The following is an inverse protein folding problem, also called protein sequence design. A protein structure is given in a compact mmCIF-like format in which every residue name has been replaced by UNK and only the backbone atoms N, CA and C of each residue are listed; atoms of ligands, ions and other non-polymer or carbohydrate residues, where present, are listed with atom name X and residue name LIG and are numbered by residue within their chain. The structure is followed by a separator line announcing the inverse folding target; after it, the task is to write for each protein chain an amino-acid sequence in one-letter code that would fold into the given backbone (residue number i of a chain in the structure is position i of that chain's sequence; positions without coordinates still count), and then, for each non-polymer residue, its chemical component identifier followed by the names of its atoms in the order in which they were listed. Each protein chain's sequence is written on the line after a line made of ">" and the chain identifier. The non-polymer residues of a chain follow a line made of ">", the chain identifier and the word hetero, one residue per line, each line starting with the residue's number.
data_IF_395170963373
#
_entry.id   IF_395170963373
#
_cell.length_a   1.000
_cell.length_b   1.000
_cell.length_c   1.000
_cell.angle_alpha   90.00
_cell.angle_beta   90.00
_cell.angle_gamma   90.00
#
_symmetry.space_group_name_H-M   'P 1'
#
loop_
_entity.id
_entity.type
_entity.pdbx_description
1 polymer ?
#
# COMPACT_ATOMS: atom_id res chain seq x y z
N UNK A 1 -12.70 25.14 7.07
CA UNK A 1 -13.82 24.71 8.21
C UNK A 1 -13.79 25.87 8.82
N UNK A 2 -14.92 26.86 8.76
CA UNK A 2 -14.99 28.32 9.70
C UNK A 2 -16.18 28.09 10.56
N UNK A 3 -16.59 28.74 11.79
CA UNK A 3 -17.49 29.22 12.07
C UNK A 3 -17.83 30.29 11.96
N UNK A 4 -19.26 30.50 11.35
CA UNK A 4 -20.08 31.64 11.15
C UNK A 4 -21.61 32.26 11.74
N UNK A 5 -21.47 33.67 11.58
CA UNK A 5 -22.85 34.02 12.53
C UNK A 5 -23.82 34.45 10.81
N UNK A 6 -24.96 33.47 11.18
CA UNK A 6 -25.89 33.96 10.52
C UNK A 6 -27.18 33.93 11.32
N UNK A 7 -28.09 35.45 10.91
CA UNK A 7 -29.35 35.76 11.64
C UNK A 7 -29.14 35.14 13.06
N UNK A 8 -28.26 35.57 14.02
CA UNK A 8 -28.23 35.16 15.21
C UNK A 8 -27.97 33.97 16.18
N UNK A 9 -27.44 32.62 15.09
CA UNK A 9 -26.63 31.31 15.06
C UNK A 9 -25.92 31.31 14.33
N UNK A 10 -24.64 30.52 15.57
CA UNK A 10 -23.25 30.03 14.92
C UNK A 10 -23.60 28.66 13.93
N UNK A 11 -22.93 28.30 13.28
CA UNK A 11 -22.95 27.42 11.76
C UNK A 11 -21.83 27.29 11.98
N UNK A 12 -21.51 25.85 11.58
CA UNK A 12 -20.37 25.52 11.10
C UNK A 12 -20.14 24.78 9.62
N UNK A 13 -19.29 25.70 8.63
CA UNK A 13 -19.69 25.58 7.56
C UNK A 13 -18.20 25.19 7.02
N UNK A 14 -18.18 23.79 6.28
CA UNK A 14 -17.17 22.97 6.08
C UNK A 14 -17.31 23.34 4.28
N UNK A 15 -16.07 23.51 3.62
CA UNK A 15 -16.22 23.33 1.99
C UNK A 15 -14.75 22.57 2.15
N UNK A 16 -14.63 22.36 0.43
CA UNK A 16 -13.84 21.46 -0.28
C UNK A 16 -13.60 22.12 -1.39
N UNK A 17 -12.60 22.02 -2.60
CA UNK A 17 -12.18 22.58 -3.45
C UNK A 17 -13.00 21.12 -4.91
N UNK A 18 -13.14 20.03 -3.84
CA UNK A 18 -13.75 18.88 -4.87
C UNK A 18 -14.41 18.30 -3.67
N UNK A 19 -15.09 17.46 -3.96
CA UNK A 19 -15.66 16.25 -3.27
C UNK A 19 -14.78 15.76 -1.84
N UNK A 20 -13.63 14.93 -2.58
CA UNK A 20 -12.61 14.83 -1.10
C UNK A 20 -12.27 15.71 -0.45
N UNK A 21 -12.15 16.86 -0.84
CA UNK A 21 -11.61 17.94 -0.13
C UNK A 21 -12.97 18.51 1.10
N UNK A 22 -13.91 18.09 0.44
CA UNK A 22 -15.43 18.41 1.99
C UNK A 22 -15.36 17.37 2.50
N UNK A 23 -15.31 15.44 1.74
CA UNK A 23 -15.08 14.42 2.49
C UNK A 23 -14.22 14.68 4.19
N UNK A 24 -13.01 15.07 3.73
CA UNK A 24 -11.85 15.14 4.32
C UNK A 24 -11.74 16.65 5.16
N UNK A 25 -12.54 17.67 4.94
CA UNK A 25 -13.19 18.59 6.07
C UNK A 25 -14.21 18.22 6.76
N UNK A 26 -15.02 17.16 6.88
CA UNK A 26 -15.90 16.60 7.50
C UNK A 26 -14.61 15.91 8.60
N UNK A 27 -14.05 14.95 8.62
CA UNK A 27 -13.27 14.20 9.16
C UNK A 27 -11.97 14.64 9.77
N UNK A 28 -12.04 15.77 8.99
CA UNK A 28 -10.46 16.82 9.75
C UNK A 28 -11.81 17.59 11.30
N UNK A 29 -12.81 17.87 10.73
CA UNK A 29 -13.92 18.80 12.06
C UNK A 29 -13.99 17.72 12.67
N UNK A 30 -14.33 15.91 12.89
CA UNK A 30 -14.40 15.17 13.78
C UNK A 30 -13.37 14.93 14.60
N UNK A 31 -11.95 14.93 14.10
CA UNK A 31 -10.47 14.56 14.61
C UNK A 31 -9.92 15.90 15.39
N UNK A 32 -9.87 16.80 14.63
CA UNK A 32 -9.10 18.20 15.05
C UNK A 32 -10.35 18.87 15.74
N UNK A 33 -11.39 19.14 16.27
CA UNK A 33 -12.41 19.80 16.42
C UNK A 33 -12.74 18.84 17.93
N UNK A 34 -13.63 17.90 17.33
CA UNK A 34 -14.22 17.01 18.45
C UNK A 34 -13.43 15.68 18.70
N UNK A 35 -12.20 15.77 18.81
CA UNK A 35 -11.73 14.87 19.71
C UNK A 35 -11.63 13.34 19.15
N UNK A 36 -12.00 12.95 18.07
CA UNK A 36 -12.15 11.73 17.37
C UNK A 36 -10.40 11.42 16.61
N UNK A 37 -10.38 10.30 16.90
CA UNK A 37 -9.10 9.68 16.37
C UNK A 37 -9.49 8.29 15.09
N UNK A 38 -8.79 8.57 14.10
CA UNK A 38 -8.84 7.34 13.11
C UNK A 38 -7.37 6.76 12.63
N UNK A 39 -7.71 5.46 13.27
CA UNK A 39 -6.12 4.84 13.36
C UNK A 39 -6.96 3.70 12.19
N UNK A 40 -6.43 2.45 11.30
CA UNK A 40 -6.18 2.27 10.66
C UNK A 40 -6.64 0.66 11.33
N UNK A 41 -6.43 0.21 12.94
CA UNK A 41 -7.21 -0.45 13.60
C UNK A 41 -8.27 0.22 14.10
N UNK A 42 -9.11 1.15 13.88
CA UNK A 42 -10.06 1.07 14.03
C UNK A 42 -10.59 2.99 14.69
N UNK A 43 -11.78 3.59 14.88
CA UNK A 43 -11.99 4.46 15.54
C UNK A 43 -12.08 4.77 16.88
N UNK A 44 -10.93 5.67 17.23
CA UNK A 44 -11.34 6.04 18.79
C UNK A 44 -12.19 6.98 19.31
N UNK A 45 -13.43 7.04 19.94
CA UNK A 45 -14.42 8.30 20.22
C UNK A 45 -14.04 9.08 21.34
N UNK A 46 -14.20 10.13 21.60
CA UNK A 46 -13.76 10.81 23.04
C UNK A 46 -15.03 10.46 23.88
N UNK A 47 -14.24 10.35 24.92
CA UNK A 47 -15.07 9.76 26.38
C UNK A 47 -16.00 11.00 26.56
N UNK A 48 -17.50 10.81 26.74
CA UNK A 48 -18.69 11.38 26.78
C UNK A 48 -18.50 12.33 28.03
N UNK A 49 -17.79 12.41 28.40
CA UNK A 49 -17.91 13.57 29.37
C UNK A 49 -16.56 14.31 29.03
N UNK A 50 -16.20 14.72 27.52
CA UNK A 50 -15.24 15.53 27.09
C UNK A 50 -16.46 16.25 25.91
N UNK A 51 -17.71 15.29 25.28
CA UNK A 51 -18.23 16.35 23.92
C UNK A 51 -18.40 16.98 24.78
N UNK A 52 -18.13 18.07 23.77
CA UNK A 52 -18.10 19.60 23.62
C UNK A 52 -19.67 20.07 23.38
N UNK A 53 -20.02 20.44 24.36
CA UNK A 53 -21.73 21.36 24.44
C UNK A 53 -21.94 22.46 23.23
N UNK A 54 -20.89 22.72 22.99
CA UNK A 54 -20.72 24.04 22.25
C UNK A 54 -19.93 23.54 21.06
N UNK A 55 -20.08 24.54 20.24
CA UNK A 55 -19.41 24.14 18.76
C UNK A 55 -18.14 25.33 19.02
N UNK A 56 -16.64 24.87 18.67
CA UNK A 56 -15.63 25.97 19.10
C UNK A 56 -15.80 26.99 17.85
N UNK A 57 -15.25 28.44 17.90
CA UNK A 57 -14.70 29.05 17.07
C UNK A 57 -13.86 28.32 16.18
N UNK A 58 -14.00 28.23 15.41
CA UNK A 58 -13.10 27.40 13.87
C UNK A 58 -13.01 28.52 12.67
N UNK A 59 -11.58 28.38 12.31
CA UNK A 59 -10.70 28.99 11.01
C UNK A 59 -9.88 28.01 11.27
N UNK A 60 -9.65 27.50 10.15
CA UNK A 60 -9.30 26.16 9.58
C UNK A 60 -9.23 25.94 8.18
N UNK A 61 -8.08 26.54 7.70
CA UNK A 61 -7.94 26.37 6.31
C UNK A 61 -6.50 25.38 5.72
N UNK A 62 -6.95 24.39 4.81
CA UNK A 62 -5.96 23.13 4.70
C UNK A 62 -5.82 22.87 3.44
N UNK A 63 -4.38 22.71 3.17
CA UNK A 63 -4.11 21.95 1.82
C UNK A 63 -3.04 21.07 2.37
N UNK A 64 -3.23 19.77 1.61
CA UNK A 64 -2.18 18.83 2.08
C UNK A 64 -1.27 18.83 1.30
N UNK A 65 0.41 18.93 1.42
CA UNK A 65 1.53 19.20 1.06
C UNK A 65 1.91 18.48 -0.28
N UNK A 66 1.03 16.78 -0.41
CA UNK A 66 1.51 16.18 -1.37
C UNK A 66 0.47 15.67 -1.57
N UNK A 67 -0.53 15.77 -3.16
CA UNK A 67 -0.99 15.11 -3.88
C UNK A 67 -1.59 13.86 -3.50
N UNK A 68 -0.84 12.90 -3.69
CA UNK A 68 -0.90 11.68 -3.64
C UNK A 68 -0.53 10.86 -1.69
N UNK A 69 -1.15 10.49 -1.06
CA UNK A 69 -1.03 9.96 0.04
C UNK A 69 -2.16 8.57 0.15
N UNK A 70 -0.69 7.53 0.20
CA UNK A 70 -0.90 6.65 0.70
C UNK A 70 -0.83 5.53 0.91
N UNK A 71 -0.73 3.95 0.72
CA UNK A 71 0.58 3.08 1.00
C UNK A 71 0.13 1.61 0.31
N UNK A 72 1.15 1.23 0.78
CA UNK A 72 1.03 -0.72 0.07
C UNK A 72 1.22 -1.77 1.23
N UNK A 73 -0.08 -2.39 0.89
CA UNK A 73 0.03 -3.33 2.25
C UNK A 73 0.59 -4.27 1.06
N UNK A 74 1.83 -4.94 1.20
CA UNK A 74 2.47 -6.00 0.29
C UNK A 74 1.86 -7.29 0.33
N UNK A 75 1.09 -7.69 -0.78
CA UNK A 75 1.06 -9.14 -1.13
C UNK A 75 1.58 -10.08 -0.94
N UNK A 76 0.81 -11.20 -2.08
CA UNK A 76 1.05 -12.67 -1.50
C UNK A 76 2.46 -13.24 -0.73
N UNK A 77 2.16 -12.71 0.60
CA UNK A 77 2.42 -13.48 1.72
C UNK A 77 1.51 -13.83 2.72
N UNK A 78 1.55 -14.59 3.16
CA UNK A 78 0.65 -15.36 4.46
C UNK A 78 0.05 -14.29 5.74
N UNK A 79 0.71 -13.40 5.52
CA UNK A 79 0.55 -12.44 6.55
C UNK A 79 0.34 -11.37 6.22
N UNK A 80 0.11 -10.90 4.65
CA UNK A 80 -0.01 -9.67 4.11
C UNK A 80 -1.67 -9.63 3.52
N UNK A 81 -2.24 -8.73 3.03
CA UNK A 81 -3.54 -8.28 2.64
C UNK A 81 -4.15 -9.22 1.84
N UNK A 82 -2.67 -9.96 1.00
CA UNK A 82 -3.30 -11.07 0.02
C UNK A 82 -5.02 -11.76 0.17
N UNK A 83 -4.76 -12.26 1.20
CA UNK A 83 -5.64 -13.02 1.84
C UNK A 83 -6.89 -12.37 2.46
N UNK A 84 -7.11 -11.24 2.26
CA UNK A 84 -8.08 -9.88 3.00
C UNK A 84 -9.54 -10.43 2.03
N UNK A 85 -10.19 -10.93 2.63
CA UNK A 85 -12.45 -11.24 2.13
C UNK A 85 -12.86 -9.43 1.58
N UNK A 86 -13.37 -9.22 0.59
CA UNK A 86 -14.19 -8.46 0.56
C UNK A 86 -14.64 -7.10 1.65
N UNK A 87 -15.01 -7.40 2.79
CA UNK A 87 -15.26 -6.93 3.68
C UNK A 87 -13.91 -6.58 4.36
N UNK A 88 -13.29 -7.09 5.03
CA UNK A 88 -11.72 -6.33 5.23
C UNK A 88 -11.26 -5.30 4.15
N UNK A 89 -11.15 -5.69 2.82
CA UNK A 89 -10.90 -4.29 1.92
C UNK A 89 -12.06 -3.32 2.14
N UNK A 90 -13.24 -3.30 1.83
CA UNK A 90 -14.35 -2.15 2.42
C UNK A 90 -13.43 -1.98 3.55
N UNK A 91 -13.61 -2.36 4.51
CA UNK A 91 -12.70 -1.65 6.18
C UNK A 91 -11.57 -1.01 5.53
N UNK A 92 -10.44 -1.23 5.07
CA UNK A 92 -9.41 -0.50 4.78
C UNK A 92 -9.34 0.54 4.17
N UNK A 93 -9.95 0.58 3.07
CA UNK A 93 -10.37 1.79 2.43
C UNK A 93 -11.20 2.54 3.14
N UNK A 94 -12.16 2.43 3.49
CA UNK A 94 -12.93 2.74 4.73
C UNK A 94 -12.17 4.06 5.70
N UNK A 95 -11.33 3.44 6.36
CA UNK A 95 -10.29 3.70 7.42
C UNK A 95 -9.16 4.50 6.39
N UNK A 96 -8.63 4.07 5.36
CA UNK A 96 -7.64 5.15 4.38
C UNK A 96 -8.57 6.35 4.10
N UNK A 97 -9.80 6.08 3.87
CA UNK A 97 -10.38 7.61 3.73
C UNK A 97 -10.64 8.70 4.81
N UNK A 98 -11.32 7.77 5.80
CA UNK A 98 -11.20 8.65 7.39
C UNK A 98 -9.91 9.20 7.40
N UNK A 99 -8.95 8.68 7.22
CA UNK A 99 -7.35 8.80 7.82
C UNK A 99 -6.99 9.70 6.95
N UNK A 100 -7.90 10.64 6.00
CA UNK A 100 -7.58 11.31 4.53
C UNK A 100 -6.56 11.02 3.68
N UNK A 101 -6.25 9.59 3.38
CA UNK A 101 -5.20 9.18 2.43
C UNK A 101 -6.62 9.16 1.26
N UNK A 102 -5.76 8.97 -0.28
CA UNK A 102 -6.30 8.69 -1.59
C UNK A 102 -5.81 7.66 -2.41
N UNK A 103 -5.21 7.14 -1.71
CA UNK A 103 -4.46 6.07 -2.73
C UNK A 103 -3.68 4.68 -2.02
N UNK A 104 -4.52 3.71 -2.53
CA UNK A 104 -3.93 1.94 -1.93
C UNK A 104 -3.05 1.69 -3.23
N UNK A 105 -1.90 1.05 -3.07
CA UNK A 105 -1.17 0.32 -3.99
C UNK A 105 -1.24 -1.44 -4.08
N UNK A 106 -1.93 -1.98 -4.87
CA UNK A 106 -1.79 -3.35 -4.90
C UNK A 106 -0.27 -3.99 -5.47
N UNK A 107 0.37 -5.05 -4.86
CA UNK A 107 1.36 -5.24 -6.19
C UNK A 107 1.57 -6.73 -6.18
N UNK A 108 1.62 -7.05 -7.30
CA UNK A 108 1.53 -8.49 -7.41
C UNK A 108 2.94 -8.99 -8.60
N UNK A 109 3.42 -10.06 -7.86
CA UNK A 109 4.42 -10.84 -8.56
C UNK A 109 3.84 -11.35 -10.20
N UNK A 110 4.73 -11.03 -11.12
CA UNK A 110 4.21 -11.80 -12.27
C UNK A 110 5.03 -13.06 -12.44
N UNK A 111 4.74 -14.71 -11.71
CA UNK A 111 4.94 -15.44 -12.14
C UNK A 111 6.86 -15.96 -11.63
N UNK A 112 7.87 -15.01 -11.33
CA UNK A 112 8.84 -15.05 -10.41
C UNK A 112 8.55 -15.59 -9.09
N UNK A 113 9.26 -16.23 -8.31
CA UNK A 113 8.78 -16.95 -7.16
C UNK A 113 7.45 -17.36 -6.71
N UNK A 114 6.88 -17.80 -7.86
CA UNK A 114 5.47 -18.96 -8.00
C UNK A 114 4.42 -18.41 -7.01
N UNK A 115 4.20 -16.74 -7.00
CA UNK A 115 3.02 -15.69 -7.07
C UNK A 115 2.11 -16.37 -7.52
N UNK A 116 1.13 -16.53 -7.52
CA UNK A 116 -0.16 -16.41 -8.01
C UNK A 116 -0.82 -15.10 -8.61
N UNK A 117 -1.40 -14.87 -9.10
CA UNK A 117 -1.58 -13.69 -9.42
C UNK A 117 -3.15 -13.57 -10.16
N UNK A 118 -4.62 -13.52 -9.36
CA UNK A 118 -5.23 -13.72 -9.44
C UNK A 118 -5.89 -12.70 -10.62
N UNK A 119 -5.89 -11.68 -10.07
CA UNK A 119 -6.23 -10.31 -9.97
C UNK A 119 -5.65 -10.03 -11.70
N UNK A 120 -4.57 -10.48 -12.19
CA UNK A 120 -4.13 -10.10 -13.84
C UNK A 120 -3.69 -11.16 -14.00
N UNK A 121 -4.15 -12.64 -14.32
CA UNK A 121 -3.97 -13.84 -14.70
C UNK A 121 -4.57 -13.47 -15.85
N UNK A 122 -3.91 -13.89 -17.11
CA UNK A 122 -4.19 -13.73 -18.55
C UNK A 122 -4.05 -15.29 -18.95
N UNK A 123 -4.63 -15.56 -20.16
CA UNK A 123 -4.64 -16.70 -21.03
C UNK A 123 -3.55 -16.62 -22.03
N UNK A 124 -2.98 -17.38 -22.57
CA UNK A 124 -1.40 -17.11 -23.01
C UNK A 124 -1.25 -18.66 -24.17
N UNK A 125 -1.60 -18.80 -25.16
CA UNK A 125 -1.50 -19.91 -26.05
C UNK A 125 -1.90 -21.23 -25.38
N UNK A 126 -3.21 -21.01 -25.21
CA UNK A 126 -3.81 -22.14 -23.88
C UNK A 126 -3.65 -22.29 -22.72
N UNK A 127 -2.40 -21.78 -21.99
CA UNK A 127 -1.96 -21.63 -20.86
C UNK A 127 -2.19 -20.10 -20.11
N UNK A 128 -3.12 -20.42 -18.74
CA UNK A 128 -3.38 -19.68 -18.20
C UNK A 128 -2.42 -19.12 -17.06
N UNK A 129 -2.09 -18.23 -17.15
CA UNK A 129 -0.79 -17.44 -16.51
C UNK A 129 -1.31 -17.63 -15.14
N UNK A 130 -1.19 -18.39 -14.47
CA UNK A 130 -1.25 -18.84 -12.73
C UNK A 130 0.40 -19.14 -12.35
N UNK A 131 0.07 -18.36 -11.48
CA UNK A 131 1.64 -18.28 -10.84
C UNK A 131 2.73 -19.76 -11.05
N UNK A 132 3.20 -19.94 -11.71
CA UNK A 132 3.81 -20.88 -12.20
C UNK A 132 5.10 -20.88 -10.41
N UNK A 133 4.57 -21.69 -9.27
CA UNK A 133 5.68 -22.14 -8.62
C UNK A 133 5.52 -23.14 -7.48
N UNK A 134 7.06 -23.68 -7.33
CA UNK A 134 7.09 -24.47 -6.74
C UNK A 134 6.67 -23.88 -5.09
N UNK A 135 6.32 -24.98 -4.51
CA UNK A 135 5.83 -24.99 -3.05
C UNK A 135 6.99 -24.10 -2.53
N UNK A 136 6.97 -23.11 -1.62
CA UNK A 136 8.35 -22.59 -1.18
C UNK A 136 9.28 -23.82 0.04
N UNK A 137 8.60 -25.10 -0.16
CA UNK A 137 9.43 -26.07 0.48
C UNK A 137 11.15 -26.25 0.12
N UNK A 138 11.02 -25.79 -1.60
CA UNK A 138 12.20 -25.79 -2.32
C UNK A 138 13.27 -25.08 -2.46
N UNK A 139 13.48 -24.00 -1.32
CA UNK A 139 14.50 -23.40 -0.54
C UNK A 139 14.54 -22.08 -1.70
N UNK A 140 13.62 -20.91 -2.06
CA UNK A 140 13.71 -19.50 -2.25
C UNK A 140 14.19 -19.15 -0.67
N UNK A 141 14.86 -18.18 -0.73
CA UNK A 141 14.92 -17.50 0.52
C UNK A 141 14.17 -16.19 0.80
N UNK A 142 12.79 -16.16 0.11
CA UNK A 142 11.68 -15.82 0.93
C UNK A 142 10.71 -16.40 1.22
N UNK A 143 11.24 -17.75 2.16
CA UNK A 143 10.11 -18.81 1.76
C UNK A 143 10.04 -19.37 3.36
N UNK A 144 8.80 -18.85 3.96
CA UNK A 144 8.81 -19.55 4.82
C UNK A 144 8.65 -21.43 4.62
N UNK A 145 9.67 -21.73 5.05
CA UNK A 145 9.61 -23.45 4.97
C UNK A 145 8.39 -24.43 5.07
N UNK A 146 7.44 -24.81 3.91
CA UNK A 146 6.13 -26.10 4.58
C UNK A 146 4.86 -25.16 3.86
N UNK A 147 5.21 -23.87 3.37
CA UNK A 147 3.85 -22.94 2.90
C UNK A 147 3.99 -23.06 1.33
N UNK A 148 3.03 -23.42 1.03
CA UNK A 148 2.70 -23.06 -0.57
C UNK A 148 1.89 -22.12 -1.15
N UNK A 149 2.81 -20.92 -1.16
CA UNK A 149 2.68 -19.41 -1.73
C UNK A 149 1.36 -19.34 -2.53
N UNK A 150 1.20 -20.43 -3.82
CA UNK A 150 0.36 -20.61 -4.61
C UNK A 150 -1.02 -20.24 -4.15
N UNK A 151 -1.07 -20.20 -2.64
CA UNK A 151 -2.70 -20.83 -1.96
C UNK A 151 -3.20 -19.94 -1.23
N UNK A 152 -2.15 -18.35 -1.15
CA UNK A 152 -2.48 -17.13 -0.60
C UNK A 152 -2.72 -16.07 -1.75
N UNK A 153 -3.48 -16.18 -2.59
CA UNK A 153 -4.34 -15.54 -3.45
C UNK A 153 -5.27 -13.92 -3.20
N UNK A 154 -5.25 -13.28 -3.93
CA UNK A 154 -5.67 -12.40 -3.39
C UNK A 154 -7.65 -12.81 -3.29
N UNK A 155 -7.76 -12.17 -2.26
CA UNK A 155 -8.96 -12.69 -1.87
C UNK A 155 -9.15 -13.92 -1.28
N UNK A 156 -8.15 -14.83 -0.94
CA UNK A 156 -8.08 -16.17 -0.75
C UNK A 156 -9.22 -16.36 -0.11
N UNK A 157 -9.81 -16.28 0.98
CA UNK A 157 -10.86 -16.44 1.87
C UNK A 157 -11.93 -16.38 1.17
N UNK A 158 -12.55 -15.81 0.21
CA UNK A 158 -13.20 -15.73 -0.46
C UNK A 158 -13.34 -16.83 -1.72
N UNK A 159 -12.23 -17.03 -2.86
CA UNK A 159 -11.89 -17.53 -3.63
C UNK A 159 -11.96 -18.88 -3.18
N UNK A 160 -11.57 -19.47 -2.34
CA UNK A 160 -11.36 -20.71 -1.87
C UNK A 160 -12.75 -21.68 -0.98
N UNK A 161 -13.62 -20.34 -0.61
CA UNK A 161 -14.56 -21.10 0.39
C UNK A 161 -13.92 -21.72 1.73
N UNK A 162 -12.99 -21.37 1.93
CA UNK A 162 -12.02 -22.19 3.29
C UNK A 162 -11.73 -20.91 4.04
N UNK A 163 -12.49 -20.92 5.31
CA UNK A 163 -11.90 -20.05 6.14
C UNK A 163 -11.06 -20.47 7.60
N UNK A 164 -10.45 -21.71 7.20
CA UNK A 164 -9.35 -23.02 8.29
C UNK A 164 -8.21 -22.85 7.52
N UNK A 165 -7.64 -21.61 8.04
CA UNK A 165 -6.17 -21.83 7.73
C UNK A 165 -5.25 -22.87 8.18
N UNK A 166 -5.59 -23.92 8.47
CA UNK A 166 -5.55 -24.95 9.41
C UNK A 166 -4.60 -25.69 9.13
N UNK A 167 -4.36 -27.05 9.59
CA UNK A 167 -3.08 -28.08 9.73
C UNK A 167 -2.19 -28.07 8.15
N UNK A 168 -2.72 -28.01 6.81
CA UNK A 168 -2.65 -27.74 5.78
C UNK A 168 -2.09 -26.44 4.99
N UNK A 169 -2.21 -25.95 5.75
CA UNK A 169 -1.57 -23.92 5.62
C UNK A 169 -1.88 -23.51 3.79
N UNK A 170 -2.81 -24.10 3.37
CA UNK A 170 -3.26 -24.06 2.28
C UNK A 170 -5.03 -23.84 1.95
N UNK A 171 -4.99 -22.43 1.29
CA UNK A 171 -6.41 -22.55 1.08
C UNK A 171 -6.85 -23.14 -0.50
N UNK A 172 -7.04 -24.48 -0.59
CA UNK A 172 -6.67 -25.18 -1.55
C UNK A 172 -8.62 -25.31 -1.79
N UNK A 173 -8.81 -25.24 -3.29
CA UNK A 173 -10.72 -25.58 -3.68
C UNK A 173 -10.33 -26.49 -4.36
N UNK A 174 -9.99 -27.89 -4.48
CA UNK A 174 -9.76 -28.69 -5.48
C UNK A 174 -10.81 -28.52 -6.49
N UNK A 175 -12.39 -28.27 -6.72
CA UNK A 175 -12.97 -27.82 -7.28
C UNK A 175 -13.32 -27.25 -7.79
N UNK A 176 -12.48 -26.14 -8.12
CA UNK A 176 -12.15 -24.74 -8.70
C UNK A 176 -11.42 -24.91 -9.98
N UNK A 177 -11.57 -24.73 -11.51
CA UNK A 177 -10.51 -24.02 -12.43
C UNK A 177 -9.84 -23.01 -12.28
N UNK A 178 -8.44 -23.05 -12.99
CA UNK A 178 -8.16 -21.79 -12.67
C UNK A 178 -8.57 -20.73 -13.53
N UNK A 179 -9.38 -20.74 -14.53
CA UNK A 179 -10.27 -19.91 -15.15
C UNK A 179 -11.62 -19.26 -13.92
N UNK A 180 -11.93 -20.40 -13.67
CA UNK A 180 -12.95 -19.85 -11.83
C UNK A 180 -11.95 -19.02 -10.96
N UNK A 181 -11.27 -19.73 -10.90
CA UNK A 181 -10.69 -19.14 -9.58
C UNK A 181 -9.74 -17.76 -10.11
N UNK A 182 -9.37 -17.21 -11.19
CA UNK A 182 -9.12 -16.03 -12.02
C UNK A 182 -10.73 -14.94 -11.92
N UNK A 183 -11.47 -15.52 -12.19
CA UNK A 183 -12.59 -14.36 -12.46
C UNK A 183 -12.82 -14.59 -10.86
N UNK A 184 -13.07 -15.26 -9.95
CA UNK A 184 -13.32 -14.81 -8.43
C UNK A 184 -12.57 -13.90 -8.13
N UNK A 185 -11.13 -13.98 -8.12
CA UNK A 185 -10.26 -12.87 -7.88
C UNK A 185 -9.99 -11.36 -8.32
N UNK A 186 -10.27 -11.43 -9.75
CA UNK A 186 -10.93 -10.55 -11.01
C UNK A 186 -11.70 -9.79 -10.13
N UNK A 187 -12.97 -10.39 -9.45
CA UNK A 187 -14.33 -9.87 -9.44
C UNK A 187 -14.16 -9.32 -7.99
N UNK A 188 -13.07 -9.45 -7.08
CA UNK A 188 -13.04 -8.95 -6.00
C UNK A 188 -12.30 -7.44 -5.98
N UNK A 189 -11.49 -7.67 -7.00
CA UNK A 189 -10.64 -6.50 -7.32
C UNK A 189 -11.50 -5.28 -8.12
N UNK A 190 -12.07 -6.13 -8.51
CA UNK A 190 -13.00 -5.38 -9.37
C UNK A 190 -14.06 -4.31 -8.52
N UNK A 191 -14.64 -4.62 -7.49
CA UNK A 191 -15.19 -4.30 -6.22
C UNK A 191 -14.31 -3.34 -5.30
N UNK A 192 -13.14 -3.69 -5.70
CA UNK A 192 -12.26 -2.90 -4.76
C UNK A 192 -11.54 -1.63 -5.22
N UNK A 193 -11.65 -1.56 -6.48
CA UNK A 193 -11.64 -0.44 -7.48
C UNK A 193 -12.80 0.43 -7.57
N UNK A 194 -14.21 -0.14 -7.83
CA UNK A 194 -14.77 0.59 -7.72
C UNK A 194 -15.40 1.00 -5.77
N UNK A 195 -15.48 0.73 -5.11
CA UNK A 195 -15.67 1.26 -4.06
C UNK A 195 -14.46 2.34 -3.24
N UNK A 196 -13.14 2.08 -4.01
CA UNK A 196 -12.04 2.81 -3.11
C UNK A 196 -12.33 4.12 -4.01
N UNK A 197 -13.12 4.33 -5.25
CA UNK A 197 -13.68 5.17 -6.08
C UNK A 197 -14.53 6.53 -5.15
N UNK A 198 -15.57 5.31 -4.77
CA UNK A 198 -16.77 5.64 -4.01
C UNK A 198 -16.13 6.49 -2.51
N UNK A 199 -14.96 6.19 -2.06
CA UNK A 199 -14.57 6.80 -1.43
C UNK A 199 -13.30 7.77 -1.39
N UNK A 200 -13.21 8.18 -2.87
CA UNK A 200 -12.02 8.87 -3.20
C UNK A 200 -10.85 8.91 -2.86
N UNK A 201 -10.76 7.74 -3.21
CA UNK A 201 -9.45 6.31 -2.85
C UNK A 201 -8.95 6.13 -4.40
N UNK A 202 -7.55 6.12 -5.08
CA UNK A 202 -7.36 5.82 -6.16
C UNK A 202 -6.71 3.98 -5.62
N UNK A 203 -6.59 3.24 -6.75
CA UNK A 203 -5.81 2.25 -6.95
C UNK A 203 -4.52 2.23 -8.37
N UNK A 204 -3.95 1.78 -7.22
CA UNK A 204 -2.58 1.08 -8.01
C UNK A 204 -2.13 -0.49 -8.49
N UNK A 205 -2.35 -0.81 -9.52
CA UNK A 205 -1.38 -2.31 -9.73
C UNK A 205 -0.08 -2.09 -9.85
N UNK A 206 0.82 -2.77 -9.26
CA UNK A 206 2.16 -2.70 -9.61
C UNK A 206 2.19 -4.41 -9.88
N UNK A 207 3.19 -4.50 -11.17
CA UNK A 207 3.51 -5.56 -11.61
C UNK A 207 5.39 -5.66 -11.62
N UNK A 208 5.57 -6.85 -11.82
CA UNK A 208 7.01 -7.37 -11.81
C UNK A 208 7.13 -7.78 -13.79
N UNK A 209 6.96 -6.37 -14.46
CA UNK A 209 6.50 -6.75 -16.35
C UNK A 209 8.03 -7.31 -16.54
N UNK A 210 9.01 -7.38 -15.85
CA UNK A 210 10.09 -8.59 -16.73
C UNK A 210 10.07 -9.77 -16.23
N UNK A 211 9.65 -9.84 -15.40
CA UNK A 211 9.27 -11.64 -14.73
C UNK A 211 8.41 -12.30 -15.96
N UNK A 212 8.92 -12.99 -16.69
CA UNK A 212 7.83 -14.07 -17.86
C UNK A 212 7.85 -15.95 -17.38
N UNK A 213 7.14 -15.89 -17.77
CA UNK A 213 7.52 -17.47 -18.17
C UNK A 213 8.18 -18.14 -18.43
N UNK A 214 9.60 -19.11 -17.83
CA UNK A 214 10.55 -19.45 -18.86
C UNK A 214 10.44 -20.37 -20.61
N UNK A 215 9.21 -19.97 -20.69
CA UNK A 215 9.18 -20.68 -22.01
C UNK A 215 9.22 -19.73 -23.26
N UNK A 216 8.51 -18.38 -22.08
CA UNK A 216 8.64 -17.12 -23.10
C UNK A 216 9.79 -16.13 -23.42
N UNK A 217 10.26 -16.70 -22.10
CA UNK A 217 12.02 -15.62 -22.19
C UNK A 217 12.60 -15.72 -23.03
N UNK A 218 12.45 -16.77 -24.19
CA UNK A 218 13.70 -16.63 -25.51
C UNK A 218 12.90 -15.78 -26.85
N UNK A 219 11.45 -15.73 -26.58
CA UNK A 219 10.95 -15.29 -27.38
C UNK A 219 11.76 -13.21 -27.81
N UNK A 220 12.49 -13.21 -28.70
CA UNK A 220 13.19 -12.13 -28.88
C UNK A 220 12.54 -10.81 -28.40
N UNK A 221 10.91 -10.64 -28.64
CA UNK A 221 10.71 -9.34 -27.70
C UNK A 221 9.35 -9.68 -26.41
N UNK A 222 8.50 -10.90 -26.21
CA UNK A 222 7.66 -10.44 -25.86
C UNK A 222 6.67 -9.87 -26.17
N UNK A 223 6.25 -9.28 -27.40
CA UNK A 223 5.60 -8.30 -27.78
C UNK A 223 4.01 -8.68 -27.79
N UNK A 224 3.80 -10.51 -28.40
CA UNK A 224 2.52 -10.38 -28.12
C UNK A 224 2.02 -11.37 -26.77
N UNK A 225 2.74 -11.63 -25.96
CA UNK A 225 2.89 -11.96 -24.06
C UNK A 225 2.35 -10.79 -23.90
N UNK A 226 3.05 -9.31 -23.97
CA UNK A 226 2.74 -8.17 -23.59
C UNK A 226 1.14 -7.26 -24.04
N UNK A 227 0.75 -7.67 -24.92
CA UNK A 227 -0.41 -7.08 -25.96
C UNK A 227 -1.45 -8.04 -25.10
N UNK A 228 -1.26 -9.20 -24.66
CA UNK A 228 -2.30 -9.95 -24.42
C UNK A 228 -2.10 -9.74 -22.72
N UNK A 229 -1.46 -9.74 -21.79
CA UNK A 229 -1.56 -8.67 -20.39
C UNK A 229 -1.57 -7.21 -20.54
N UNK A 230 -1.88 -6.81 -21.57
CA UNK A 230 -2.36 -4.86 -21.29
C UNK A 230 -3.78 -5.29 -21.98
N UNK A 231 -3.61 -6.16 -22.51
CA UNK A 231 -5.43 -6.03 -23.33
C UNK A 231 -6.06 -6.80 -22.27
N UNK A 232 -5.98 -7.20 -21.30
CA UNK A 232 -6.50 -8.46 -20.50
C UNK A 232 -6.50 -7.48 -19.01
N UNK A 233 -5.75 -6.65 -18.35
CA UNK A 233 -5.61 -5.65 -17.21
C UNK A 233 -6.43 -4.26 -18.14
N UNK A 234 -6.43 -4.04 -19.27
CA UNK A 234 -7.33 -3.06 -19.67
C UNK A 234 -8.90 -3.46 -19.80
N UNK A 235 -9.08 -4.81 -20.02
CA UNK A 235 -10.49 -5.53 -20.26
C UNK A 235 -10.58 -5.47 -18.72
N UNK A 236 -10.55 -6.06 -17.94
CA UNK A 236 -10.89 -6.56 -16.33
C UNK A 236 -11.15 -5.51 -15.65
N UNK A 237 -9.83 -4.14 -15.93
CA UNK A 237 -9.83 -3.07 -15.01
C UNK A 237 -10.15 -1.95 -15.79
N UNK A 238 -10.90 -1.28 -16.10
CA UNK A 238 -11.10 -0.18 -16.67
C UNK A 238 -10.66 1.12 -16.07
N UNK A 239 -11.37 0.95 -15.07
CA UNK A 239 -11.11 2.32 -14.39
C UNK A 239 -10.24 2.08 -13.46
N UNK A 240 -9.10 1.48 -13.14
CA UNK A 240 -7.17 1.07 -13.09
C UNK A 240 -6.87 2.28 -13.22
N UNK A 241 -6.59 3.39 -11.85
CA UNK A 241 -6.06 4.40 -11.71
C UNK A 241 -4.44 4.39 -12.31
N UNK A 242 -3.42 3.66 -11.65
CA UNK A 242 -2.25 3.54 -11.70
C UNK A 242 -1.32 2.18 -12.05
N UNK A 243 -1.09 2.00 -13.21
CA UNK A 243 -0.17 0.66 -13.23
C UNK A 243 1.22 1.11 -13.06
N UNK A 244 1.84 0.49 -11.74
CA UNK A 244 2.97 0.75 -11.54
C UNK A 244 3.86 -0.36 -12.49
N UNK A 245 4.92 0.06 -12.72
CA UNK A 245 5.80 -0.87 -13.76
C UNK A 245 7.07 -1.14 -12.81
N UNK A 246 7.00 -2.43 -12.18
CA UNK A 246 8.16 -2.94 -11.50
C UNK A 246 9.07 -3.19 -12.19
N UNK A 247 10.66 -3.05 -11.19
CA UNK A 247 11.86 -3.88 -11.49
C UNK A 247 12.11 -4.64 -10.76
N UNK A 248 11.98 -5.91 -11.29
CA UNK A 248 12.05 -7.18 -10.43
C UNK A 248 13.11 -7.48 -9.45
N UNK A 249 13.19 -8.27 -8.85
CA UNK A 249 14.51 -7.94 -7.57
C UNK A 249 15.38 -8.71 -8.13
N UNK A 250 17.01 -9.00 -7.87
CA UNK A 250 17.91 -9.60 -8.62
C UNK A 250 18.89 -8.91 -9.11
N UNK A 251 19.81 -9.68 -9.20
CA UNK A 251 20.95 -8.59 -10.16
C UNK A 251 20.52 -7.74 -11.11
N UNK A 252 21.12 -6.50 -10.98
CA UNK A 252 20.99 -5.36 -12.07
C UNK A 252 22.37 -5.64 -12.89
N UNK A 253 22.06 -5.71 -14.09
CA UNK A 253 23.52 -5.24 -15.04
C UNK A 253 23.06 -4.93 -16.49
N UNK A 254 23.25 -4.60 -17.40
CA UNK A 254 23.01 -3.91 -18.67
C UNK A 254 22.75 -4.98 -19.41
N UNK A 255 22.05 -6.10 -19.24
CA UNK A 255 21.26 -6.87 -20.04
C UNK A 255 20.30 -6.98 -18.97
N UNK A 256 19.96 -6.93 -18.25
CA UNK A 256 18.66 -6.72 -17.29
C UNK A 256 18.26 -5.41 -17.60
N UNK A 257 18.63 -4.36 -17.42
CA UNK A 257 18.46 -2.92 -18.10
C UNK A 257 18.10 -2.83 -18.87
N UNK A 258 18.54 -3.88 -20.13
CA UNK A 258 17.84 -3.21 -21.46
C UNK A 258 16.65 -4.49 -21.51
N UNK A 259 16.75 -5.37 -21.64
CA UNK A 259 15.61 -6.16 -21.44
C UNK A 259 14.54 -5.72 -20.69
N UNK A 260 14.13 -5.09 -19.33
CA UNK A 260 13.25 -4.44 -18.61
C UNK A 260 12.98 -3.11 -19.49
N UNK A 261 13.82 -2.34 -20.18
CA UNK A 261 13.39 -1.22 -20.58
C UNK A 261 12.74 -1.87 -22.09
N UNK A 262 13.01 -2.39 -22.70
CA UNK A 262 12.16 -3.40 -24.12
C UNK A 262 10.52 -3.68 -23.55
N UNK A 263 10.51 -4.20 -22.22
CA UNK A 263 9.30 -5.04 -21.86
C UNK A 263 8.18 -3.47 -21.38
N UNK A 264 9.10 -2.58 -21.08
CA UNK A 264 8.17 -1.18 -20.11
C UNK A 264 8.07 -0.79 -21.34
N UNK A 265 8.87 -0.32 -22.60
CA UNK A 265 8.10 0.21 -24.10
C UNK A 265 7.02 -0.47 -24.25
N UNK A 266 7.34 -1.68 -24.51
CA UNK A 266 6.22 -2.53 -24.86
C UNK A 266 4.75 -2.34 -23.91
N UNK A 267 5.04 -2.58 -22.56
CA UNK A 267 3.79 -1.91 -21.79
C UNK A 267 3.24 -0.27 -21.96
N UNK A 268 3.63 0.40 -21.77
CA UNK A 268 3.82 2.26 -21.83
C UNK A 268 3.23 2.30 -23.23
N UNK A 269 3.29 1.58 -24.63
CA UNK A 269 2.81 1.79 -25.87
C UNK A 269 1.59 1.14 -25.91
N UNK A 270 1.38 0.16 -25.20
CA UNK A 270 0.11 -0.68 -25.35
C UNK A 270 -0.94 -0.49 -24.29
N UNK A 271 -0.32 0.19 -22.85
CA UNK A 271 -1.42 0.73 -21.99
C UNK A 271 -1.82 2.14 -22.42
N UNK A 272 -1.45 2.90 -22.94
CA UNK A 272 -1.49 4.46 -23.76
C UNK A 272 -2.65 4.09 -24.99
N UNK A 273 -2.46 2.98 -25.56
CA UNK A 273 -3.54 2.89 -26.74
C UNK A 273 -5.04 1.55 -26.06
N UNK A 274 -4.81 1.25 -25.43
CA UNK A 274 -5.81 0.28 -24.69
C UNK A 274 -6.61 0.77 -23.04
N UNK A 275 -5.45 1.96 -22.44
CA UNK A 275 -6.11 2.13 -21.41
C UNK A 275 -5.83 4.06 -20.90
N UNK A 276 -6.07 4.92 -22.15
CA UNK A 276 -5.09 5.84 -22.07
C UNK A 276 -5.53 6.84 -20.72
N UNK A 277 -6.62 6.56 -19.92
CA UNK A 277 -6.53 7.37 -18.29
C UNK A 277 -5.95 6.44 -17.44
N UNK A 278 -5.53 5.31 -17.73
CA UNK A 278 -4.96 4.65 -16.30
C UNK A 278 -3.39 5.35 -16.48
N UNK A 279 -3.08 6.03 -15.72
CA UNK A 279 -1.51 6.77 -15.42
C UNK A 279 -0.42 5.46 -15.19
N UNK A 280 0.51 5.51 -15.73
CA UNK A 280 1.89 4.84 -15.75
C UNK A 280 2.77 5.37 -14.88
N UNK A 281 3.58 4.50 -13.87
CA UNK A 281 4.58 4.88 -12.82
C UNK A 281 5.54 3.23 -13.36
N UNK A 282 6.65 3.76 -12.89
CA UNK A 282 8.04 3.05 -12.47
C UNK A 282 8.35 2.76 -11.34
N UNK A 283 8.59 1.80 -10.60
CA UNK A 283 8.74 1.35 -9.44
C UNK A 283 10.05 -0.05 -8.86
N UNK A 284 10.38 -0.79 -8.15
CA UNK A 284 10.76 -1.69 -7.73
C UNK A 284 12.02 -1.55 -7.54
N UNK A 285 12.85 -2.89 -7.40
CA UNK A 285 14.38 -2.57 -6.91
C UNK A 285 15.50 -2.25 -8.26
N UNK A 286 16.02 -1.02 -7.37
CA UNK A 286 17.56 -0.47 -7.79
C UNK A 286 17.08 0.04 -8.91
N UNK A 287 16.08 0.68 -8.87
CA UNK A 287 15.75 1.75 -9.60
C UNK A 287 16.69 3.15 -9.74
N UNK A 288 17.58 3.37 -10.70
CA UNK A 288 18.55 4.83 -11.11
C UNK A 288 18.02 5.72 -11.36
N UNK A 289 18.87 7.02 -11.45
CA UNK A 289 18.44 8.46 -12.15
C UNK A 289 18.65 7.74 -13.82
N UNK A 290 19.04 7.37 -14.31
CA UNK A 290 19.93 7.01 -15.51
C UNK A 290 18.80 6.10 -16.06
N UNK A 291 18.35 5.04 -15.63
CA UNK A 291 16.77 4.61 -16.04
C UNK A 291 15.92 4.92 -16.55
N UNK A 292 15.08 6.01 -15.23
CA UNK A 292 14.27 6.57 -15.23
C UNK A 292 14.30 7.73 -16.11
N UNK A 293 15.16 8.79 -15.96
CA UNK A 293 15.47 9.67 -16.85
C UNK A 293 15.40 9.86 -18.20
N UNK A 294 15.58 8.53 -18.72
CA UNK A 294 15.46 7.91 -20.41
C UNK A 294 13.97 7.61 -20.79
N UNK A 295 13.01 7.34 -19.85
CA UNK A 295 11.55 7.20 -19.92
C UNK A 295 10.89 8.34 -20.65
N UNK A 296 9.84 7.76 -21.36
CA UNK A 296 8.70 8.98 -21.57
C UNK A 296 8.40 10.30 -19.96
N UNK A 297 8.21 11.49 -20.29
CA UNK A 297 8.69 12.59 -19.34
C UNK A 297 6.67 12.40 -18.12
N UNK A 298 6.15 11.54 -18.75
CA UNK A 298 4.54 11.70 -17.82
C UNK A 298 4.79 10.62 -16.67
N UNK A 299 5.78 9.44 -17.13
CA UNK A 299 5.67 8.65 -16.65
C UNK A 299 6.24 8.49 -15.01
N UNK A 300 5.73 8.46 -14.21
CA UNK A 300 5.50 8.40 -13.12
C UNK A 300 7.04 7.99 -12.05
N UNK A 301 7.84 8.25 -11.43
CA UNK A 301 8.99 7.59 -10.56
C UNK A 301 8.63 7.21 -9.24
N UNK A 302 8.39 6.46 -8.71
CA UNK A 302 7.77 5.36 -7.78
C UNK A 302 8.63 4.80 -7.16
N UNK A 303 9.95 4.95 -6.94
CA UNK A 303 11.14 4.02 -6.79
C UNK A 303 10.51 3.36 -4.56
N UNK A 304 11.19 2.30 -4.81
CA UNK A 304 11.13 1.40 -3.61
C UNK A 304 12.67 1.84 -2.91
N UNK A 305 12.69 2.58 -1.83
CA UNK A 305 13.78 2.94 -1.48
C UNK A 305 13.76 2.09 -0.04
N UNK A 306 15.24 1.10 -0.81
CA UNK A 306 15.52 -0.11 0.10
C UNK A 306 15.93 0.05 1.82
N UNK A 307 14.92 -0.87 2.25
CA UNK A 307 15.06 -0.48 3.81
C UNK A 307 14.97 0.42 4.73
N UNK A 308 14.66 1.62 4.05
CA UNK A 308 14.42 2.89 4.22
C UNK A 308 13.39 3.34 4.53
N UNK A 309 12.91 3.85 6.18
CA UNK A 309 12.10 4.78 6.04
C UNK A 309 12.14 6.45 5.59
N UNK A 310 13.45 6.77 5.24
CA UNK A 310 13.75 7.94 4.40
C UNK A 310 13.22 7.82 2.82
N UNK A 311 12.89 9.10 2.37
CA UNK A 311 12.58 9.37 0.56
C UNK A 311 14.14 9.86 0.02
N UNK A 312 14.08 9.25 -0.98
CA UNK A 312 14.89 9.95 -1.61
C UNK A 312 14.74 11.03 -2.02
N UNK A 313 15.82 11.98 -2.63
CA UNK A 313 15.56 13.24 -3.07
C UNK A 313 15.19 13.10 -4.46
N UNK A 314 13.57 13.83 -5.11
CA UNK A 314 13.11 13.51 -6.07
C UNK A 314 13.86 14.43 -7.05
N UNK A 315 14.47 15.35 -7.00
CA UNK A 315 15.57 15.73 -7.54
C UNK A 315 16.59 15.06 -8.86
N UNK A 316 16.86 14.28 -8.03
CA UNK A 316 17.68 12.82 -8.41
C UNK A 316 17.27 12.10 -10.15
N UNK A 317 15.73 12.64 -9.62
CA UNK A 317 14.78 12.01 -10.69
C UNK A 317 14.37 12.88 -12.13
N UNK A 318 15.23 13.95 -11.96
CA UNK A 318 14.71 15.28 -12.93
C UNK A 318 14.00 16.24 -12.62
N UNK A 319 12.74 16.50 -13.74
CA UNK A 319 11.58 17.53 -13.08
C UNK A 319 10.17 16.19 -13.23
N UNK A 320 10.33 14.80 -13.12
CA UNK A 320 9.12 14.14 -13.04
C UNK A 320 8.39 13.90 -11.91
N UNK A 321 7.37 13.46 -11.74
CA UNK A 321 6.60 13.42 -10.98
C UNK A 321 6.66 11.91 -10.15
N UNK A 322 7.21 12.46 -8.75
CA UNK A 322 8.09 11.79 -8.10
C UNK A 322 6.78 11.22 -6.58
N UNK A 323 7.32 10.23 -6.49
CA UNK A 323 6.54 9.25 -5.27
C UNK A 323 7.74 8.91 -4.34
N UNK A 324 7.90 9.20 -2.87
CA UNK A 324 8.07 8.66 -1.88
C UNK A 324 7.85 7.18 -1.61
N UNK A 325 8.61 6.26 -0.66
CA UNK A 325 8.24 4.85 -0.49
C UNK A 325 8.72 4.79 0.86
N UNK A 326 8.25 5.40 1.86
CA UNK A 326 8.86 5.21 3.47
C UNK A 326 8.55 3.72 3.74
N UNK A 327 9.14 2.32 4.33
CA UNK A 327 8.79 1.56 4.68
C UNK A 327 8.49 1.80 6.58
N UNK A 328 7.36 1.37 6.63
CA UNK A 328 6.63 1.65 7.89
C UNK A 328 7.43 -0.16 8.48
N UNK A 329 7.64 -1.05 7.64
CA UNK A 329 8.07 -2.44 8.19
C UNK A 329 9.15 -3.09 7.17
N UNK A 330 9.96 -3.43 7.68
CA UNK A 330 10.76 -4.78 6.82
C UNK A 330 10.52 -5.81 7.01
N UNK A 331 11.07 -6.54 6.05
CA UNK A 331 10.96 -8.44 5.97
C UNK A 331 12.51 -8.50 6.62
N UNK A 332 12.14 -9.61 7.40
CA UNK A 332 13.25 -10.84 7.82
C UNK A 332 12.79 -12.17 7.09
N UNK A 333 14.17 -12.47 6.46
CA UNK A 333 14.29 -13.95 5.95
C UNK A 333 15.39 -14.54 7.14
N UNK A 334 14.91 -15.16 8.00
CA UNK A 334 16.15 -16.69 8.13
C UNK A 334 15.39 -17.85 7.48
N UNK A 335 16.34 -18.85 7.96
CA UNK A 335 15.86 -20.16 7.08
C UNK A 335 15.03 -20.36 6.89
N UNK A 336 14.40 -20.74 8.48
CA UNK A 336 13.36 -21.01 9.46
C UNK A 336 11.46 -20.05 8.46
N UNK A 337 12.08 -19.03 8.63
CA UNK A 337 10.76 -18.16 8.93
C UNK A 337 10.57 -17.01 8.14
N UNK A 338 9.75 -15.94 7.90
CA UNK A 338 9.87 -14.82 7.25
C UNK A 338 8.88 -14.24 7.83
N UNK A 339 9.40 -13.12 8.41
CA UNK A 339 8.58 -12.05 9.15
C UNK A 339 8.36 -10.53 9.07
N UNK A 340 7.90 -9.76 9.04
CA UNK A 340 8.17 -8.34 9.56
C UNK A 340 8.31 -8.04 10.69
N UNK A 341 8.96 -6.87 10.74
CA UNK A 341 9.11 -6.02 11.79
C UNK A 341 9.33 -4.50 11.97
N UNK A 342 9.07 -3.82 12.72
CA UNK A 342 9.05 -2.29 13.02
C UNK A 342 10.33 -1.88 12.00
N UNK A 343 9.71 -1.01 11.66
CA UNK A 343 10.82 0.67 11.33
C UNK A 343 10.75 1.72 12.49
N UNK A 344 12.02 2.26 12.55
CA UNK A 344 12.28 3.50 13.52
C UNK A 344 10.95 4.34 12.72
N UNK A 345 10.42 5.16 14.03
CA UNK A 345 9.26 6.20 13.24
C UNK A 345 10.18 7.62 12.87
N UNK A 346 11.01 8.08 14.14
CA UNK A 346 12.09 8.67 13.91
C UNK A 346 12.51 9.26 12.71
N UNK A 347 12.93 7.99 11.83
CA UNK A 347 13.66 8.04 10.50
C UNK A 347 12.63 8.98 8.99
N UNK A 348 11.08 8.13 9.57
CA UNK A 348 9.97 8.94 8.48
C UNK A 348 9.75 10.18 9.04
N UNK A 349 9.24 10.60 10.32
CA UNK A 349 9.38 11.90 10.61
C UNK A 349 10.45 13.03 9.77
N UNK A 350 11.97 12.89 10.25
CA UNK A 350 12.95 12.89 9.73
C UNK A 350 12.52 13.19 7.70
N UNK A 351 12.31 12.23 7.17
CA UNK A 351 11.80 11.92 5.92
C UNK A 351 11.13 13.68 5.08
N UNK A 352 9.59 13.18 5.90
CA UNK A 352 8.66 14.42 5.64
C UNK A 352 9.25 15.74 6.28
N UNK A 353 10.13 15.83 6.92
CA UNK A 353 10.81 17.11 7.20
C UNK A 353 11.83 17.61 6.63
N UNK A 354 12.46 16.95 5.67
CA UNK A 354 13.24 17.15 4.21
C UNK A 354 12.53 17.70 3.33
N UNK A 355 12.98 18.91 3.00
CA UNK A 355 12.25 19.52 1.76
C UNK A 355 13.21 19.05 0.51
N UNK A 356 14.18 18.11 0.99
CA UNK A 356 15.07 18.00 -0.31
C UNK A 356 14.11 16.87 -0.99
N UNK A 357 13.53 16.27 -0.41
CA UNK A 357 12.63 15.06 -0.84
C UNK A 357 11.77 15.38 -2.03
N UNK A 358 11.22 16.99 -1.70
CA UNK A 358 10.76 17.48 -3.54
C UNK A 358 9.47 16.29 -3.66
N UNK A 359 8.74 15.49 -2.94
CA UNK A 359 7.97 14.78 -3.61
C UNK A 359 6.37 15.38 -4.16
N UNK A 360 5.72 14.88 -5.02
CA UNK A 360 4.54 14.80 -5.48
C UNK A 360 3.28 13.81 -4.49
N UNK A 361 4.08 12.39 -4.32
CA UNK A 361 3.48 11.60 -3.32
C UNK A 361 3.90 10.76 -2.46
N UNK A 362 3.33 10.09 -1.85
CA UNK A 362 4.21 8.91 -1.11
C UNK A 362 3.22 7.50 -1.26
N UNK A 363 3.56 6.26 -1.07
CA UNK A 363 2.79 5.18 -0.47
C UNK A 363 3.94 4.46 0.15
N UNK A 364 3.26 4.23 1.51
CA UNK A 364 4.12 3.94 2.76
C UNK A 364 3.67 2.37 3.01
N UNK A 365 5.36 1.85 2.83
CA UNK A 365 4.96 0.21 2.76
C UNK A 365 5.28 -0.70 3.95
N UNK A 366 4.06 -1.70 3.95
CA UNK A 366 4.05 -2.34 5.22
C UNK A 366 3.43 -3.95 4.80
N UNK A 367 3.72 -4.93 5.66
CA UNK A 367 3.25 -6.43 5.44
C UNK A 367 1.63 -6.55 5.95
N UNK A 368 1.55 -5.81 6.90
CA UNK A 368 0.73 -6.40 8.00
C UNK A 368 -0.27 -5.01 7.89
N UNK A 369 -1.35 -4.42 8.10
CA UNK A 369 -2.29 -3.87 8.37
C UNK A 369 -2.41 -3.71 9.92
N UNK A 370 -1.67 -3.99 10.82
CA UNK A 370 -1.69 -4.72 12.18
C UNK A 370 -1.85 -3.42 13.35
N UNK A 371 -1.88 -3.27 14.45
CA UNK A 371 -2.09 -2.49 15.59
C UNK A 371 -0.75 -2.05 15.93
N UNK A 372 0.25 -2.57 16.05
CA UNK A 372 1.45 -2.46 15.45
C UNK A 372 2.00 -0.72 14.59
N UNK A 373 1.56 -1.53 13.54
CA UNK A 373 2.21 -0.04 13.07
C UNK A 373 1.06 1.18 12.85
N UNK A 374 -0.06 0.78 13.31
CA UNK A 374 -1.68 1.89 13.81
C UNK A 374 -0.99 3.24 13.68
N UNK A 375 0.17 3.63 14.76
CA UNK A 375 0.34 5.10 15.52
C UNK A 375 1.20 5.47 14.33
N UNK A 376 2.05 4.54 13.16
CA UNK A 376 3.02 4.93 11.93
C UNK A 376 1.56 5.28 11.02
N UNK A 377 1.18 4.39 10.72
CA UNK A 377 0.06 4.72 9.90
C UNK A 377 -0.54 5.77 10.32
N UNK A 378 -1.23 5.95 10.94
CA UNK A 378 -2.28 7.41 11.57
C UNK A 378 -1.24 8.96 11.54
N UNK A 379 0.28 8.73 11.87
CA UNK A 379 1.19 10.27 11.44
C UNK A 379 1.29 10.38 10.01
N UNK A 380 1.55 9.27 9.66
CA UNK A 380 1.73 9.78 7.55
C UNK A 380 0.31 10.13 6.97
N UNK A 381 -0.70 10.07 7.92
CA UNK A 381 -1.90 10.15 7.31
C UNK A 381 -2.13 12.00 7.62
N UNK A 382 -1.22 12.60 8.87
CA UNK A 382 -1.44 13.50 8.99
C UNK A 382 -0.01 14.40 8.97
N UNK A 383 0.85 13.88 8.56
CA UNK A 383 2.28 15.36 8.46
C UNK A 383 1.87 15.86 6.97
N UNK A 384 1.37 15.51 6.28
CA UNK A 384 0.98 16.14 4.49
C UNK A 384 0.41 17.20 5.44
N UNK A 385 -0.68 17.42 6.19
CA UNK A 385 -1.60 18.36 6.75
C UNK A 385 -1.56 19.42 7.67
N UNK A 386 -0.35 19.06 8.17
CA UNK A 386 0.50 19.65 9.28
C UNK A 386 1.68 20.46 9.13
N UNK A 387 2.39 19.92 7.83
CA UNK A 387 3.63 20.85 7.91
C UNK A 387 4.64 20.36 8.85
N UNK A 388 4.62 19.05 9.65
CA UNK A 388 5.47 18.49 10.51
C UNK A 388 5.14 19.79 12.05
N UNK A 389 4.58 20.42 12.58
CA UNK A 389 3.94 21.55 13.56
C UNK A 389 3.96 20.66 14.56
N UNK A 390 3.02 19.91 14.54
CA UNK A 390 2.47 19.08 15.84
C UNK A 390 3.05 17.69 16.53
N UNK A 391 3.78 17.12 15.70
CA UNK A 391 4.37 15.88 16.02
C UNK A 391 5.48 15.85 14.85
N UNK A 392 6.56 16.00 15.95
CA UNK A 392 7.85 16.10 15.38
C UNK A 392 8.88 15.33 16.05
N UNK A 393 8.43 14.07 16.47
CA UNK A 393 9.41 13.14 17.59
C UNK A 393 8.28 11.99 17.24
N UNK A 394 8.68 10.70 17.28
CA UNK A 394 7.99 9.73 18.06
C UNK A 394 7.54 9.31 19.03
N UNK A 395 8.01 9.48 19.86
CA UNK A 395 8.03 9.79 21.41
C UNK A 395 5.83 10.81 21.23
N UNK A 396 6.25 11.92 20.76
CA UNK A 396 4.89 12.61 20.69
C UNK A 396 3.82 11.74 20.10
N UNK A 397 4.15 10.87 19.04
CA UNK A 397 3.08 10.28 18.40
C UNK A 397 2.74 9.20 19.00
N UNK A 398 3.74 8.37 19.10
CA UNK A 398 3.13 7.32 20.93
C UNK A 398 2.10 7.44 21.42
N UNK A 399 2.54 8.88 22.02
CA UNK A 399 2.31 9.88 23.48
C UNK A 399 0.39 9.60 23.00
N UNK A 400 0.60 10.38 21.76
CA UNK A 400 -0.88 10.41 21.16
C UNK A 400 -1.39 9.12 21.19
N UNK A 401 -1.42 8.33 20.42
CA UNK A 401 -1.78 7.34 20.68
C UNK A 401 -2.20 6.46 21.76
N UNK A 402 -1.23 6.73 22.48
CA UNK A 402 -1.32 5.76 24.22
C UNK A 402 -2.52 6.54 24.87
N UNK A 403 -2.51 7.93 25.14
CA UNK A 403 -3.34 8.22 25.30
C UNK A 403 -5.11 8.21 25.00
N UNK A 404 -5.25 8.26 23.57
CA UNK A 404 -6.45 7.89 22.88
C UNK A 404 -6.96 6.36 23.15
N UNK A 405 -6.17 5.62 22.85
CA UNK A 405 -6.89 4.17 23.15
C UNK A 405 -6.20 3.41 24.79
N UNK A 406 -5.86 4.08 25.48
CA UNK A 406 -5.73 3.81 26.80
C UNK A 406 -5.89 4.49 27.69
N UNK A 407 -6.19 5.83 27.61
CA UNK A 407 -6.66 6.40 28.75
C UNK A 407 -5.19 7.26 29.14
N UNK A 408 -5.38 8.80 29.93
CA UNK A 408 -4.12 9.39 31.01
C UNK A 408 -3.43 8.41 32.28
N UNK A 409 -3.94 7.03 32.67
CA UNK A 409 -3.60 6.16 33.45
C UNK A 409 -2.24 5.00 32.94
N UNK A 410 -2.40 4.99 31.48
CA UNK A 410 -1.59 4.28 30.71
C UNK A 410 -0.54 4.82 29.53
N UNK A 411 -1.34 5.84 29.98
CA UNK A 411 -0.31 6.61 28.79
C UNK A 411 1.19 6.88 28.82
N UNK A 412 1.81 6.78 30.06
CA UNK A 412 3.24 6.68 29.96
C UNK A 412 3.67 5.58 29.89
N UNK A 413 3.19 4.38 30.66
CA UNK A 413 3.26 3.16 30.21
C UNK A 413 3.52 2.63 28.56
N UNK A 414 2.49 2.92 28.85
CA UNK A 414 2.28 2.28 26.73
C UNK A 414 2.95 3.24 25.69
N UNK A 415 3.45 4.36 25.94
CA UNK A 415 4.40 5.23 25.21
C UNK A 415 5.86 4.54 25.54
N UNK A 416 6.36 4.33 26.95
CA UNK A 416 7.89 3.78 26.65
C UNK A 416 7.70 2.50 26.40
N UNK A 417 6.31 1.27 26.53
CA UNK A 417 6.50 -0.11 25.81
C UNK A 417 6.65 0.23 24.42
N UNK A 418 6.21 1.05 23.58
CA UNK A 418 6.18 0.95 21.90
C UNK A 418 7.33 1.89 21.70
N UNK A 419 7.91 3.39 22.36
CA UNK A 419 9.09 3.71 22.16
C UNK A 419 10.70 2.43 22.52
N UNK A 420 10.46 1.94 23.87
CA UNK A 420 11.76 1.01 23.92
C UNK A 420 11.55 -0.30 22.54
N UNK A 421 10.59 -0.88 22.35
CA UNK A 421 10.51 -1.67 21.72
C UNK A 421 11.19 -1.57 20.19
N UNK A 422 10.40 -0.36 19.48
CA UNK A 422 10.93 0.09 18.49
C UNK A 422 12.30 0.16 18.06
N UNK A 423 13.56 0.20 18.67
CA UNK A 423 14.94 -0.39 18.40
C UNK A 423 15.27 -1.47 18.87
N UNK A 424 14.64 -1.97 19.16
CA UNK A 424 14.63 -3.31 19.60
C UNK A 424 14.45 -4.41 18.54
N UNK A 425 13.21 -4.27 18.04
CA UNK A 425 12.76 -4.65 16.68
C UNK A 425 13.49 -4.45 15.46
N UNK A 426 13.96 -3.08 15.41
CA UNK A 426 14.96 -2.85 14.19
C UNK A 426 16.51 -2.86 14.58
N UNK A 427 16.49 -3.52 15.59
CA UNK A 427 18.56 -4.19 15.88
C UNK A 427 18.80 -5.47 16.07
N UNK A 428 18.09 -6.16 16.38
CA UNK A 428 17.82 -7.61 16.78
C UNK A 428 16.01 -7.91 16.48
N UNK A 429 16.26 -8.38 14.71
CA UNK A 429 15.28 -9.73 14.07
C UNK A 429 14.99 -10.58 15.30
N UNK A 430 14.81 -10.88 16.52
CA UNK A 430 14.44 -11.90 17.24
C UNK A 430 12.86 -12.11 16.69
N UNK A 431 12.36 -13.18 16.76
CA UNK A 431 11.38 -13.93 16.53
C UNK A 431 10.48 -13.92 17.51
N UNK A 432 9.90 -12.34 17.96
CA UNK A 432 8.85 -12.37 18.72
C UNK A 432 8.05 -12.92 18.09
N UNK A 433 7.14 -13.91 18.01
CA UNK A 433 5.96 -14.21 17.56
C UNK A 433 4.90 -12.81 17.56
N UNK A 434 4.79 -12.46 16.12
CA UNK A 434 4.04 -11.51 16.18
C UNK A 434 2.91 -11.68 16.57
N UNK A 435 2.23 -11.89 17.51
CA UNK A 435 0.55 -11.62 17.55
C UNK A 435 -0.18 -11.25 17.37
N UNK A 436 0.25 -10.73 15.50
CA UNK A 436 -0.50 -9.51 15.26
C UNK A 436 -1.82 -10.55 14.49
N UNK A 437 -2.71 -11.24 14.91
CA UNK A 437 -3.72 -12.15 14.39
C UNK A 437 -4.02 -10.68 13.75
N UNK A 438 -4.70 -11.59 11.99
CA UNK A 438 -5.84 -10.98 11.37
C UNK A 438 -6.75 -10.21 12.20
N UNK A 439 -7.47 -8.78 11.99
CA UNK A 439 -7.70 -8.67 12.68
C UNK A 439 -9.33 -9.60 12.42
N UNK A 440 -10.01 -9.58 13.80
CA UNK A 440 -11.19 -10.14 14.02
C UNK A 440 -11.82 -9.15 14.67
#
# INVERSE_FOLDING_TARGET
>A
IRTVKEKGRELVVIAGVDANGLLYGVYGLLEDHLGMRFYMNGDVYPDKKEVQTRIPLIQDERTPTVAIRGFLPWTNFPQSATIYSWDDWRYIIDQAARMRMNFIMIHNYNGFCGHNELFHNFEYKGQLSRGWMPTIKTGHGWGCPGWNINEYLFGASEVYDDYDFGADYGLHNETLTNGQIKEKGATIFRKVIAYAHLRGVKIGLGLDIDVVLPEYQSEPDNKDLIKVQVAEIAREYPELDYLLCFQSEGQKNEAFYARWRRVFDGFYEEMKRKSPFTRIAVSGWGLTAESVNSLPEDVICAPISYYSAAFEPGSVYGNREYWGCPWLERDFNSSEYYYPYNVDLSETIRAFGDASANMNGFYALTWRLADAISPKMWYISKAPWYNHEVLDSSEKVYRDFALANYGENAVDAITDIIDQNEPFFSAYPVAFISTSFPFF
#
